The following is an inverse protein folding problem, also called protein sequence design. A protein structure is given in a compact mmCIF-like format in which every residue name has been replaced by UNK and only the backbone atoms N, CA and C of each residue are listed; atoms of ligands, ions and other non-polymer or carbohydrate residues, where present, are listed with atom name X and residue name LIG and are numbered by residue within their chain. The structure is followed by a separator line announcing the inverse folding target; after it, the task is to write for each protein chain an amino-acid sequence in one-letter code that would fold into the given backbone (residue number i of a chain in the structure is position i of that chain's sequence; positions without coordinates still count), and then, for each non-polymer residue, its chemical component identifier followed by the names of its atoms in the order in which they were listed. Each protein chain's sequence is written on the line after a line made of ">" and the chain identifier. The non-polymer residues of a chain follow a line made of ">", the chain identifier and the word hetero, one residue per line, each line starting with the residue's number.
data_IF_621069490178
#
_entry.id   IF_621069490178
#
_cell.length_a   1.000
_cell.length_b   1.000
_cell.length_c   1.000
_cell.angle_alpha   90.00
_cell.angle_beta   90.00
_cell.angle_gamma   90.00
#
_symmetry.space_group_name_H-M   'P 1'
#
loop_
_entity.id
_entity.type
_entity.pdbx_description
1 polymer ?
#
# COMPACT_ATOMS: atom_id res chain seq x y z
N UNK A 1 18.73 28.11 3.02
CA UNK A 1 19.32 27.10 3.77
C UNK A 1 18.48 26.30 4.15
N UNK A 2 17.68 26.49 5.26
CA UNK A 2 16.43 25.30 5.51
C UNK A 2 15.37 24.80 4.29
N UNK A 3 15.33 25.40 3.33
CA UNK A 3 14.51 24.84 2.33
C UNK A 3 15.62 23.66 1.25
N UNK A 4 16.66 23.40 1.35
CA UNK A 4 17.43 22.70 0.86
C UNK A 4 17.71 21.05 1.86
N UNK A 5 17.72 21.58 2.99
CA UNK A 5 17.37 20.10 3.78
C UNK A 5 16.42 20.17 4.09
N UNK A 6 15.02 20.57 3.77
CA UNK A 6 13.90 19.83 3.69
C UNK A 6 13.62 18.75 2.60
N UNK A 7 14.19 19.41 0.90
CA UNK A 7 14.57 18.70 0.46
C UNK A 7 15.15 17.63 -0.17
N UNK A 8 16.56 17.59 0.94
CA UNK A 8 17.53 16.39 0.96
C UNK A 8 16.54 15.17 1.67
N UNK A 9 16.29 15.81 2.56
CA UNK A 9 15.54 14.65 3.65
C UNK A 9 14.03 13.97 3.17
N UNK A 10 13.49 15.15 2.18
CA UNK A 10 12.43 14.36 1.21
C UNK A 10 13.32 13.26 0.22
N UNK A 11 13.80 13.63 -0.35
CA UNK A 11 14.82 13.05 -1.68
C UNK A 11 15.26 12.16 -0.37
N UNK A 12 15.63 11.85 0.48
CA UNK A 12 16.41 10.27 1.11
C UNK A 12 14.97 9.35 1.62
N UNK A 13 13.77 10.66 2.05
CA UNK A 13 12.55 9.59 2.29
C UNK A 13 12.12 8.66 1.09
N UNK A 14 12.08 9.37 -0.18
CA UNK A 14 11.68 8.96 -1.23
C UNK A 14 12.58 8.05 -1.62
N UNK A 15 13.83 7.97 -1.71
CA UNK A 15 15.01 6.85 -2.33
C UNK A 15 15.08 5.49 -1.42
N UNK A 16 14.60 5.96 -0.20
CA UNK A 16 14.45 4.76 0.73
C UNK A 16 13.41 3.98 0.80
N UNK A 17 12.19 5.17 0.19
CA UNK A 17 10.59 3.91 -0.45
C UNK A 17 11.10 3.29 -1.40
N UNK A 18 11.87 3.97 -2.37
CA UNK A 18 12.21 3.11 -3.82
C UNK A 18 13.19 1.85 -3.50
N UNK A 19 14.03 2.05 -2.94
CA UNK A 19 15.29 1.26 -2.75
C UNK A 19 14.19 -0.26 -2.13
N UNK A 20 13.19 -0.05 -1.39
CA UNK A 20 12.47 -1.05 -0.25
C UNK A 20 11.52 -1.82 -1.37
N UNK A 21 10.53 -0.79 -2.08
CA UNK A 21 10.01 -1.50 -3.15
C UNK A 21 10.85 -1.93 -4.19
N UNK A 22 11.61 -1.88 -4.57
CA UNK A 22 12.67 -2.75 -5.21
C UNK A 22 13.48 -3.59 -4.95
N UNK A 23 14.15 -3.75 -3.59
CA UNK A 23 14.51 -4.94 -2.78
C UNK A 23 13.51 -5.63 -2.69
N UNK A 24 12.21 -5.70 -2.49
CA UNK A 24 11.10 -6.86 -1.94
C UNK A 24 10.81 -7.63 -3.49
N UNK A 25 10.59 -6.50 -4.98
CA UNK A 25 9.96 -6.98 -5.70
C UNK A 25 11.38 -8.33 -6.63
N UNK A 26 13.25 -7.99 -5.97
CA UNK A 26 14.15 -8.92 -6.23
C UNK A 26 13.81 -10.19 -5.25
N UNK A 27 13.71 -10.05 -3.90
CA UNK A 27 13.14 -11.08 -3.42
C UNK A 27 12.26 -11.73 -3.96
N UNK A 28 11.12 -11.42 -4.33
CA UNK A 28 10.00 -11.76 -4.52
C UNK A 28 10.41 -12.40 -6.12
N UNK A 29 11.11 -12.04 -7.00
CA UNK A 29 11.54 -12.87 -8.21
C UNK A 29 12.37 -13.41 -8.19
N UNK A 30 13.59 -13.65 -7.35
CA UNK A 30 14.47 -14.74 -6.55
C UNK A 30 13.85 -15.87 -6.26
N UNK A 31 12.78 -15.48 -5.26
CA UNK A 31 12.29 -17.02 -4.92
C UNK A 31 11.59 -18.13 -5.62
N UNK A 32 10.33 -16.77 -6.04
CA UNK A 32 9.06 -17.67 -6.89
C UNK A 32 9.58 -17.59 -8.40
N UNK A 33 10.51 -17.02 -8.88
CA UNK A 33 10.70 -16.88 -10.82
C UNK A 33 9.23 -15.90 -11.31
N UNK A 34 8.52 -15.50 -10.78
CA UNK A 34 6.93 -14.80 -11.02
C UNK A 34 7.31 -13.40 -10.54
N UNK A 35 7.08 -12.43 -12.01
CA UNK A 35 6.80 -11.15 -11.57
C UNK A 35 5.49 -11.09 -11.07
N UNK A 36 5.55 -10.52 -9.68
CA UNK A 36 4.15 -9.49 -9.42
C UNK A 36 4.26 -8.44 -9.36
N UNK A 37 3.55 -7.70 -10.48
CA UNK A 37 3.01 -6.60 -10.60
C UNK A 37 2.10 -5.82 -9.33
N UNK A 38 1.71 -6.74 -8.92
CA UNK A 38 0.73 -6.48 -8.08
C UNK A 38 1.45 -6.03 -6.33
N UNK A 39 3.04 -6.37 -6.39
CA UNK A 39 3.54 -5.50 -5.50
C UNK A 39 3.39 -4.51 -5.01
N UNK A 40 3.13 -3.53 -6.02
CA UNK A 40 2.91 -2.00 -5.44
C UNK A 40 1.53 -1.33 -5.24
N UNK A 41 0.55 -2.38 -5.81
CA UNK A 41 -0.73 -2.58 -5.33
C UNK A 41 -1.11 -2.71 -3.74
N UNK A 42 0.10 -3.25 -2.94
CA UNK A 42 -0.20 -4.20 -2.09
C UNK A 42 0.73 -2.83 -0.95
N UNK A 43 1.70 -2.05 -1.42
CA UNK A 43 2.07 -0.88 -0.79
C UNK A 43 1.61 0.03 -0.80
N UNK A 44 0.81 0.53 -1.61
CA UNK A 44 -0.03 1.62 -1.45
C UNK A 44 -1.32 1.21 -0.89
N UNK A 45 -1.89 -0.18 -0.93
CA UNK A 45 -2.69 -0.11 -0.03
C UNK A 45 -2.67 -0.45 1.56
N UNK A 46 -1.56 -0.81 1.90
CA UNK A 46 -0.57 -0.49 3.46
C UNK A 46 -0.59 1.33 3.58
N UNK A 47 0.00 1.87 2.64
CA UNK A 47 -0.01 3.30 2.76
C UNK A 47 -1.44 4.30 2.65
N UNK A 48 -2.36 3.67 2.52
CA UNK A 48 -3.56 4.35 2.47
C UNK A 48 -4.06 3.90 3.64
N UNK A 49 -4.21 2.81 4.38
CA UNK A 49 -5.00 2.29 5.42
C UNK A 49 -3.81 2.99 6.25
N UNK A 50 -2.70 3.06 6.81
CA UNK A 50 -1.97 4.07 7.69
C UNK A 50 -2.12 5.46 7.53
N UNK A 51 -2.38 6.06 6.32
CA UNK A 51 -2.85 7.75 5.94
C UNK A 51 -4.37 7.52 6.67
N UNK A 52 -5.25 6.41 6.78
CA UNK A 52 -6.60 7.08 6.92
C UNK A 52 -6.52 6.62 8.50
N UNK A 53 -5.92 5.41 8.75
CA UNK A 53 -5.69 6.31 10.95
C UNK A 53 -5.23 6.63 11.46
N UNK A 54 -4.27 7.21 10.78
CA UNK A 54 -3.87 8.58 11.11
C UNK A 54 -4.62 9.83 11.23
N UNK A 55 -5.47 10.32 9.90
CA UNK A 55 -6.21 11.31 9.78
C UNK A 55 -7.53 11.11 10.72
N UNK A 56 -8.06 10.14 11.03
CA UNK A 56 -9.19 10.00 11.40
C UNK A 56 -9.03 9.70 12.87
N UNK A 57 -8.24 8.68 13.41
CA UNK A 57 -8.28 8.33 14.68
C UNK A 57 -7.43 9.11 15.37
N UNK A 58 -6.22 9.65 15.28
CA UNK A 58 -5.27 10.51 15.93
C UNK A 58 -5.90 11.76 16.44
N UNK A 59 -6.44 12.44 15.60
CA UNK A 59 -6.91 13.88 15.98
C UNK A 59 -7.57 13.84 17.39
N UNK A 60 -8.33 13.05 17.85
CA UNK A 60 -8.89 12.37 19.32
C UNK A 60 -8.00 11.97 20.11
N UNK A 61 -6.72 11.19 19.85
CA UNK A 61 -6.12 10.54 21.21
C UNK A 61 -4.87 11.16 21.58
N UNK A 62 -4.43 12.38 20.79
CA UNK A 62 -3.41 13.63 20.51
C UNK A 62 -2.05 12.45 19.73
N UNK A 63 -0.85 13.85 19.92
CA UNK A 63 -0.09 13.07 19.17
C UNK A 63 0.98 12.32 19.34
N UNK A 64 1.18 10.99 19.93
CA UNK A 64 2.00 10.37 20.35
C UNK A 64 2.85 9.57 19.47
N UNK A 65 3.90 9.48 19.51
CA UNK A 65 4.63 8.56 18.55
C UNK A 65 4.67 7.35 18.39
N UNK A 66 4.26 6.46 19.25
CA UNK A 66 3.85 5.14 19.84
C UNK A 66 2.31 5.17 18.92
N UNK A 67 1.45 5.64 18.81
CA UNK A 67 0.34 5.68 18.03
C UNK A 67 0.83 6.17 16.80
N UNK A 68 1.62 6.27 15.96
CA UNK A 68 2.16 6.68 14.80
C UNK A 68 2.36 5.03 13.99
N UNK A 69 3.50 4.52 15.41
CA UNK A 69 4.47 3.24 15.03
C UNK A 69 3.24 2.37 15.67
N UNK A 70 1.80 2.37 16.12
CA UNK A 70 1.29 1.58 15.72
C UNK A 70 0.05 1.10 14.48
N UNK A 71 0.09 2.49 14.22
CA UNK A 71 -0.70 2.44 12.64
C UNK A 71 0.15 2.06 11.69
N UNK A 72 1.08 2.08 11.75
CA UNK A 72 2.43 1.51 10.60
C UNK A 72 2.43 -0.18 10.90
N UNK A 73 1.94 -0.36 12.01
CA UNK A 73 2.54 -2.10 12.02
C UNK A 73 0.85 -2.41 11.66
N UNK A 74 0.16 -1.53 12.23
CA UNK A 74 -1.59 -2.14 11.62
C UNK A 74 -1.39 -2.19 9.89
N UNK A 75 -1.18 -0.99 9.34
CA UNK A 75 -1.26 -0.74 8.06
C UNK A 75 -0.56 -1.78 7.35
N UNK A 76 1.11 -2.97 7.76
CA UNK A 76 1.87 -3.30 7.32
C UNK A 76 1.05 -4.53 7.53
N UNK A 77 0.47 -4.73 8.94
CA UNK A 77 -0.77 -6.08 8.65
C UNK A 77 -1.50 -6.45 7.79
N UNK A 78 -2.16 -5.08 7.82
CA UNK A 78 -3.78 -5.42 6.79
C UNK A 78 -2.93 -5.38 5.01
N UNK A 79 -1.82 -5.06 4.64
CA UNK A 79 -1.35 -4.99 3.73
C UNK A 79 -0.46 -6.67 3.72
N UNK A 80 -0.32 -7.13 4.29
CA UNK A 80 0.48 -8.52 4.45
C UNK A 80 -1.03 -9.71 4.06
N UNK A 81 -1.88 -9.09 5.15
CA UNK A 81 -2.88 -10.50 5.03
C UNK A 81 -3.72 -10.34 4.08
N UNK A 82 -3.82 -9.13 3.15
CA UNK A 82 -4.73 -8.33 1.68
C UNK A 82 -3.36 -9.38 0.58
N UNK A 83 -2.11 -9.52 0.79
CA UNK A 83 -1.28 -10.09 0.34
C UNK A 83 -1.02 -11.51 0.73
N UNK A 84 -1.12 -12.31 1.51
CA UNK A 84 -1.72 -13.50 1.64
C UNK A 84 -2.73 -14.14 1.09
N UNK A 85 -3.51 -13.36 1.36
CA UNK A 85 -4.97 -13.57 1.04
C UNK A 85 -4.85 -13.79 -1.10
N UNK A 86 -4.57 -12.50 -1.55
CA UNK A 86 -4.35 -13.10 -2.88
C UNK A 86 -3.62 -14.41 -3.45
N UNK A 87 -2.24 -14.26 -2.98
CA UNK A 87 -1.55 -15.60 -3.12
C UNK A 87 -1.81 -16.53 -3.00
N UNK A 88 -2.88 -16.97 -1.96
CA UNK A 88 -3.55 -18.05 -1.69
C UNK A 88 -4.60 -18.12 -2.80
N UNK A 89 -5.33 -17.60 -3.12
CA UNK A 89 -6.54 -17.58 -3.48
C UNK A 89 -5.78 -17.49 -5.27
N UNK A 90 -5.18 -16.74 -6.10
CA UNK A 90 -4.84 -16.26 -7.48
C UNK A 90 -3.37 -17.12 -7.49
N UNK A 91 -2.18 -16.61 -6.77
CA UNK A 91 -0.82 -17.11 -7.89
C UNK A 91 -0.59 -18.21 -6.73
N UNK A 92 -0.95 -18.75 -6.04
CA UNK A 92 -0.79 -20.26 -6.18
C UNK A 92 -1.56 -21.51 -6.93
N UNK A 93 -2.67 -21.18 -7.62
CA UNK A 93 -3.31 -21.66 -9.04
C UNK A 93 -1.93 -21.61 -10.16
N UNK A 94 -1.24 -20.55 -9.84
CA UNK A 94 -0.82 -20.15 -11.11
C UNK A 94 0.68 -21.07 -11.33
N UNK A 95 0.80 -21.36 -10.08
CA UNK A 95 2.26 -22.35 -10.00
C UNK A 95 2.30 -23.46 -11.00
N UNK A 96 3.37 -23.15 -12.04
CA UNK A 96 3.11 -23.66 -12.84
C UNK A 96 2.54 -23.82 -14.51
N UNK A 97 1.89 -22.86 -14.49
CA UNK A 97 0.76 -22.09 -15.58
C UNK A 97 2.36 -21.27 -16.25
N UNK A 98 1.97 -21.18 -17.99
CA UNK A 98 3.33 -20.08 -18.69
C UNK A 98 3.10 -18.79 -18.07
N UNK A 99 4.45 -18.26 -18.10
CA UNK A 99 5.03 -17.15 -17.46
C UNK A 99 3.80 -15.77 -18.14
N UNK A 100 3.43 -16.19 -19.00
CA UNK A 100 2.24 -14.62 -19.48
C UNK A 100 0.68 -15.19 -19.05
N UNK A 101 0.70 -16.30 -18.60
CA UNK A 101 -0.64 -16.23 -17.74
C UNK A 101 -0.65 -15.70 -16.13
N UNK A 102 0.59 -15.85 -15.87
CA UNK A 102 0.90 -15.23 -14.45
C UNK A 102 1.23 -13.50 -14.40
N UNK A 103 1.67 -13.17 -15.59
CA UNK A 103 1.98 -11.87 -15.79
C UNK A 103 0.58 -11.12 -15.85
N UNK A 104 -0.10 -11.67 -16.75
CA UNK A 104 -1.61 -11.52 -16.98
C UNK A 104 -2.77 -11.37 -15.84
N UNK A 105 -2.39 -12.22 -14.97
CA UNK A 105 -3.59 -12.44 -13.54
C UNK A 105 -3.12 -11.24 -12.26
N UNK A 106 -1.22 -11.09 -12.62
CA UNK A 106 -0.69 -10.08 -11.26
C UNK A 106 -1.36 -8.73 -12.05
N UNK A 107 -1.27 -8.06 -13.08
CA UNK A 107 -1.77 -6.60 -13.82
C UNK A 107 -2.99 -6.80 -13.57
N UNK A 108 -3.86 -7.82 -13.63
CA UNK A 108 -5.20 -8.39 -13.35
C UNK A 108 -5.94 -7.70 -11.99
N UNK A 109 -4.82 -8.38 -11.05
CA UNK A 109 -5.36 -8.13 -9.30
C UNK A 109 -4.85 -6.43 -9.17
N UNK A 110 -3.69 -6.10 -10.07
CA UNK A 110 -3.08 -4.70 -9.79
C UNK A 110 -4.06 -3.92 -9.84
N UNK A 111 -4.95 -4.27 -11.31
CA UNK A 111 -6.00 -3.16 -11.93
C UNK A 111 -7.33 -3.07 -10.57
N UNK A 112 -7.34 -4.53 -10.74
CA UNK A 112 -8.45 -4.56 -9.47
C UNK A 112 -8.64 -4.06 -8.19
N UNK A 113 -7.08 -4.08 -7.84
CA UNK A 113 -6.75 -3.61 -6.42
C UNK A 113 -6.73 -1.75 -6.66
N UNK A 114 -6.35 -1.41 -7.53
CA UNK A 114 -6.33 0.03 -7.95
C UNK A 114 -7.67 0.69 -7.71
N UNK A 115 -8.83 0.27 -8.72
CA UNK A 115 -10.03 0.15 -8.49
C UNK A 115 -10.69 0.32 -7.02
N UNK A 116 -10.53 -0.76 -6.24
CA UNK A 116 -11.26 -0.83 -5.14
C UNK A 116 -10.47 -0.02 -4.08
N UNK A 117 -9.25 0.51 -4.30
CA UNK A 117 -8.56 1.77 -3.53
C UNK A 117 -9.74 3.01 -3.79
N UNK A 118 -9.41 3.43 -4.73
CA UNK A 118 -9.87 4.69 -5.83
C UNK A 118 -11.80 4.79 -5.41
N UNK A 119 -12.34 3.49 -5.14
CA UNK A 119 -13.38 3.63 -4.89
C UNK A 119 -13.82 3.85 -3.22
N UNK A 120 -12.97 3.10 -2.60
CA UNK A 120 -12.95 3.80 -1.14
C UNK A 120 -12.40 4.93 -0.62
N UNK A 121 -11.65 5.53 -1.67
CA UNK A 121 -11.23 6.78 -1.23
C UNK A 121 -12.31 7.59 -1.36
N UNK A 122 -13.18 7.50 -3.09
CA UNK A 122 -14.04 8.46 -2.80
C UNK A 122 -15.31 8.29 -2.19
N UNK A 123 -15.65 6.93 -1.54
CA UNK A 123 -16.33 7.13 -0.35
C UNK A 123 -16.29 7.68 1.12
N UNK A 124 -14.91 7.33 1.18
CA UNK A 124 -14.59 8.83 2.16
C UNK A 124 -14.33 10.23 1.89
N UNK A 125 -14.55 10.79 0.55
CA UNK A 125 -14.45 11.84 0.84
C UNK A 125 -15.90 12.26 0.37
N UNK A 126 -17.12 11.26 0.08
CA UNK A 126 -17.93 11.83 0.21
C UNK A 126 -18.75 11.85 1.45
N UNK A 127 -18.33 11.34 2.38
CA UNK A 127 -18.61 11.24 3.60
C UNK A 127 -17.90 12.64 4.41
N UNK A 128 -17.06 12.85 4.18
CA UNK A 128 -16.18 13.99 4.87
C UNK A 128 -16.71 15.31 4.40
N UNK A 129 -17.24 15.61 3.37
CA UNK A 129 -18.30 17.06 2.44
C UNK A 129 -19.81 16.89 3.01
N UNK A 130 -20.45 15.25 3.03
CA UNK A 130 -21.45 15.99 3.81
C UNK A 130 -21.16 16.02 5.39
N UNK A 131 -20.55 16.15 6.36
CA UNK A 131 -19.98 16.66 7.45
C UNK A 131 -19.91 17.85 7.47
N UNK A 132 -19.18 18.62 6.37
CA UNK A 132 -19.02 19.68 6.52
C UNK A 132 -20.22 20.79 5.89
N UNK A 133 -21.24 20.06 5.49
CA UNK A 133 -22.44 20.94 5.06
C UNK A 133 -23.75 20.74 6.09
N UNK A 134 -23.09 20.24 7.18
CA UNK A 134 -24.03 20.33 8.49
C UNK A 134 -23.53 21.00 9.34
N UNK A 135 -22.89 22.29 9.64
CA UNK A 135 -21.77 22.73 10.58
C UNK A 135 -21.90 24.21 9.46
#
# INVERSE_FOLDING_TARGET
>A
MTVSIVQLLGGLSYATTLFLMAAGLTLIFGVTRIVNFAHGSFFMLGALCTAHWVTNWFPAWGESALLYLLAIILGAAYAGIAGAAAEYLLLRRMVGAPELYQLVTTFGLTLAMQDAMQWALAQTRCLRRDRKSVV
#
